data_IF_341921808951
#
_entry.id   IF_341921808951
#
_cell.length_a   1.000
_cell.length_b   1.000
_cell.length_c   1.000
_cell.angle_alpha   90.00
_cell.angle_beta   90.00
_cell.angle_gamma   90.00
#
_symmetry.space_group_name_H-M   'P 1'
#
loop_
_entity.id
_entity.type
_entity.pdbx_description
1 polymer ?
#
# COMPACT_ATOMS: atom_id res chain seq x y z
N UNK A 1 43.13 -30.05 62.89
CA UNK A 1 43.35 -28.78 61.93
C UNK A 1 42.72 -29.21 60.67
N UNK A 2 41.46 -28.67 60.29
CA UNK A 2 40.60 -29.00 59.15
C UNK A 2 40.63 -27.67 58.34
N UNK A 3 41.54 -27.02 57.76
CA UNK A 3 41.03 -26.21 56.49
C UNK A 3 39.98 -26.39 55.62
N UNK A 4 38.53 -26.05 56.41
CA UNK A 4 38.29 -25.78 55.10
C UNK A 4 38.31 -24.75 54.00
N UNK A 5 38.55 -25.30 53.38
CA UNK A 5 38.74 -24.47 51.46
C UNK A 5 37.54 -24.42 50.80
N UNK A 6 37.12 -23.42 51.61
CA UNK A 6 35.59 -22.98 50.71
C UNK A 6 36.15 -22.50 48.90
N UNK A 7 35.88 -23.40 48.50
CA UNK A 7 36.10 -22.74 46.89
C UNK A 7 34.56 -22.63 46.44
N UNK A 8 34.30 -21.11 46.83
CA UNK A 8 33.59 -20.16 46.27
C UNK A 8 34.02 -20.32 44.55
N UNK A 9 33.09 -21.06 43.77
CA UNK A 9 32.68 -21.14 42.54
C UNK A 9 31.85 -19.76 42.39
N UNK A 10 32.75 -18.57 41.84
CA UNK A 10 31.76 -17.55 41.47
C UNK A 10 31.20 -18.25 39.97
N UNK A 11 29.91 -18.86 40.12
CA UNK A 11 29.34 -18.99 38.81
C UNK A 11 29.35 -17.37 38.38
N UNK A 12 30.04 -17.26 36.87
CA UNK A 12 29.66 -16.22 36.30
C UNK A 12 28.31 -16.52 35.48
N UNK A 13 27.20 -15.90 35.86
CA UNK A 13 26.33 -16.03 35.54
C UNK A 13 26.20 -15.29 33.64
N UNK A 14 26.96 -16.49 32.67
CA UNK A 14 26.90 -15.87 31.61
C UNK A 14 25.39 -15.32 31.19
N UNK A 15 25.15 -13.99 31.77
CA UNK A 15 23.74 -13.30 31.21
C UNK A 15 24.04 -13.70 29.50
N UNK A 16 23.47 -13.87 28.94
CA UNK A 16 22.96 -14.12 27.46
C UNK A 16 23.00 -12.59 27.08
N UNK A 17 24.28 -11.59 26.76
CA UNK A 17 23.94 -10.76 26.20
C UNK A 17 22.56 -10.49 25.54
N UNK A 18 21.54 -9.62 26.25
CA UNK A 18 20.67 -9.68 25.78
C UNK A 18 21.26 -9.53 23.81
N UNK A 19 21.02 -10.19 22.91
CA UNK A 19 21.75 -10.03 21.87
C UNK A 19 20.39 -9.10 21.21
N UNK A 20 21.01 -7.71 21.20
CA UNK A 20 20.22 -7.02 20.60
C UNK A 20 19.19 -7.33 20.16
N UNK A 21 17.73 -7.80 19.46
CA UNK A 21 16.92 -7.85 18.81
C UNK A 21 16.68 -6.68 17.90
N UNK A 22 18.12 -6.79 16.98
CA UNK A 22 17.86 -5.67 16.14
C UNK A 22 16.82 -5.80 15.43
N UNK A 23 16.01 -4.72 15.66
CA UNK A 23 14.67 -4.52 15.59
C UNK A 23 14.81 -3.91 13.72
N UNK A 24 15.20 -4.98 13.23
CA UNK A 24 15.45 -5.09 11.53
C UNK A 24 14.34 -4.20 11.25
N UNK A 25 14.46 -2.96 11.13
CA UNK A 25 13.36 -2.34 10.37
C UNK A 25 12.23 -3.50 9.08
N UNK A 26 11.38 -3.71 9.10
CA UNK A 26 10.86 -4.65 8.49
C UNK A 26 11.04 -4.37 6.90
N UNK A 27 11.66 -5.02 6.02
CA UNK A 27 12.07 -4.75 4.96
C UNK A 27 10.92 -3.92 4.34
N UNK A 28 11.68 -2.82 3.34
CA UNK A 28 10.04 -1.72 3.08
C UNK A 28 9.78 -2.45 1.68
N UNK A 29 9.31 -3.80 1.75
CA UNK A 29 8.50 -4.38 1.00
C UNK A 29 7.37 -4.66 1.97
N UNK A 30 7.29 -4.87 3.14
CA UNK A 30 6.08 -4.90 3.88
C UNK A 30 5.16 -4.26 4.10
N UNK A 31 4.27 -4.48 2.32
CA UNK A 31 3.39 -3.66 2.49
C UNK A 31 2.65 -2.84 3.63
N UNK A 32 1.74 -2.05 3.84
CA UNK A 32 1.16 -1.95 4.93
C UNK A 32 -0.65 -2.99 4.60
N UNK A 33 -0.56 -3.11 5.50
CA UNK A 33 -1.82 -4.36 5.78
C UNK A 33 -2.72 -3.37 5.00
N UNK A 34 -3.56 -4.54 4.09
CA UNK A 34 -4.89 -4.18 3.28
C UNK A 34 -6.03 -3.10 4.50
N UNK A 35 -6.17 -2.14 4.06
CA UNK A 35 -7.10 -1.14 5.01
C UNK A 35 -8.51 -1.17 4.02
N UNK A 36 -9.56 -1.28 4.55
CA UNK A 36 -11.30 -0.83 3.95
C UNK A 36 -11.37 0.57 3.95
N UNK A 37 -11.80 1.21 2.66
CA UNK A 37 -11.90 2.46 2.54
C UNK A 37 -13.91 2.45 1.80
N UNK A 38 -14.18 3.33 2.31
CA UNK A 38 -15.29 3.31 2.48
C UNK A 38 -16.43 4.87 1.87
N UNK A 39 -17.54 5.00 1.25
CA UNK A 39 -18.05 6.55 0.64
C UNK A 39 -16.99 6.62 -0.57
N UNK A 40 -16.54 5.86 -1.47
CA UNK A 40 -15.43 6.70 -2.60
C UNK A 40 -16.46 6.38 -3.79
N UNK A 41 -15.57 7.39 -4.67
CA UNK A 41 -16.45 7.58 -5.42
C UNK A 41 -15.09 7.73 -6.45
N UNK A 42 -15.15 7.96 -7.95
CA UNK A 42 -14.27 8.20 -8.50
C UNK A 42 -14.52 9.77 -9.06
N UNK A 43 -13.35 9.94 -9.01
CA UNK A 43 -12.88 12.13 -9.53
C UNK A 43 -12.91 11.66 -10.61
N UNK A 44 -11.26 10.96 -10.65
CA UNK A 44 -11.00 10.35 -12.73
C UNK A 44 -10.90 8.89 -12.67
N UNK A 45 -10.41 8.79 -13.85
CA UNK A 45 -9.93 7.41 -14.20
C UNK A 45 -9.03 6.58 -13.48
N UNK A 46 -8.52 7.60 -12.45
CA UNK A 46 -7.12 6.49 -11.61
C UNK A 46 -7.12 7.43 -10.10
N UNK A 47 -8.07 8.02 -9.66
CA UNK A 47 -8.52 8.63 -8.48
C UNK A 47 -9.81 8.29 -8.30
N UNK A 48 -9.68 8.06 -6.71
CA UNK A 48 -10.71 8.16 -5.77
C UNK A 48 -10.83 8.77 -4.70
N UNK A 49 -11.92 9.63 -4.70
CA UNK A 49 -12.31 10.29 -2.71
C UNK A 49 -13.28 9.23 -2.57
N UNK A 50 -12.73 9.20 -0.97
CA UNK A 50 -13.08 8.43 -0.30
C UNK A 50 -13.41 9.22 1.21
N UNK A 51 -14.14 8.39 2.06
CA UNK A 51 -14.10 8.96 3.39
C UNK A 51 -12.54 9.19 4.33
N UNK A 52 -11.96 8.08 3.70
CA UNK A 52 -10.58 7.96 4.40
C UNK A 52 -9.49 9.13 3.74
N UNK A 53 -10.11 9.37 2.61
CA UNK A 53 -8.98 10.35 2.02
C UNK A 53 -9.20 9.82 0.38
N UNK A 54 -8.39 10.83 -0.08
CA UNK A 54 -7.94 10.49 -1.29
C UNK A 54 -6.99 9.32 -1.98
N UNK A 55 -6.86 8.10 -3.26
CA UNK A 55 -6.44 7.66 -3.24
C UNK A 55 -6.02 7.26 -4.79
N UNK A 56 -5.20 7.17 -4.88
CA UNK A 56 -4.56 7.26 -6.27
C UNK A 56 -4.09 5.62 -6.75
N UNK A 57 -4.78 5.49 -7.88
CA UNK A 57 -4.63 3.81 -8.26
C UNK A 57 -3.37 3.82 -8.73
N UNK A 58 -2.67 2.64 -8.50
CA UNK A 58 -1.02 2.42 -8.79
C UNK A 58 -1.04 1.73 -9.88
N UNK A 59 0.29 2.43 -10.89
CA UNK A 59 0.48 1.81 -12.26
C UNK A 59 -0.62 2.20 -13.10
N UNK A 60 -1.65 3.40 -12.45
CA UNK A 60 -2.72 3.71 -13.63
C UNK A 60 -2.33 5.10 -14.13
N UNK A 61 -2.60 5.30 -15.44
CA UNK A 61 -2.69 7.10 -16.05
C UNK A 61 -3.70 7.19 -17.07
N UNK A 62 -4.59 7.18 -16.59
CA UNK A 62 -5.81 7.77 -17.37
C UNK A 62 -5.55 9.17 -18.15
N UNK A 63 -6.88 9.46 -19.08
CA UNK A 63 -6.58 10.94 -19.76
C UNK A 63 -7.56 11.88 -18.72
N UNK A 64 -6.73 13.30 -18.77
CA UNK A 64 -6.95 14.11 -17.57
C UNK A 64 -7.77 14.89 -18.16
N UNK A 65 -8.62 15.81 -17.20
CA UNK A 65 -9.85 16.41 -17.08
C UNK A 65 -9.51 17.33 -19.04
N UNK A 66 -10.70 17.43 -19.75
CA UNK A 66 -10.16 18.26 -20.94
C UNK A 66 -9.43 17.14 -22.13
N UNK A 67 -8.74 16.15 -22.10
CA UNK A 67 -8.46 14.94 -22.59
C UNK A 67 -9.44 13.89 -23.06
N UNK A 68 -8.99 13.57 -24.42
CA UNK A 68 -10.12 12.69 -25.08
C UNK A 68 -9.97 11.36 -24.08
N UNK A 69 -11.06 10.48 -23.59
CA UNK A 69 -11.46 9.22 -22.93
C UNK A 69 -11.22 9.84 -21.74
N UNK A 70 -11.27 10.86 -20.79
CA UNK A 70 -11.48 11.45 -19.92
C UNK A 70 -12.57 10.88 -18.99
N UNK A 71 -13.64 10.85 -19.42
CA UNK A 71 -15.23 10.46 -18.84
C UNK A 71 -15.22 9.43 -19.13
N UNK A 72 -14.83 8.66 -20.27
CA UNK A 72 -15.19 6.93 -20.07
C UNK A 72 -14.25 6.46 -18.97
N UNK A 73 -12.52 6.86 -18.95
CA UNK A 73 -11.89 6.42 -17.74
C UNK A 73 -12.65 6.38 -16.34
N UNK A 74 -13.44 7.58 -16.05
CA UNK A 74 -14.01 8.13 -14.65
C UNK A 74 -15.43 6.57 -14.45
N UNK A 75 -16.12 6.84 -15.71
CA UNK A 75 -17.23 6.11 -15.53
C UNK A 75 -16.97 4.75 -15.29
N UNK A 76 -15.80 4.09 -15.85
CA UNK A 76 -15.23 2.84 -16.10
C UNK A 76 -15.07 2.53 -14.37
N UNK A 77 -14.04 3.43 -13.69
CA UNK A 77 -13.75 3.26 -12.33
C UNK A 77 -14.92 2.98 -11.27
N UNK A 78 -15.91 4.17 -11.83
CA UNK A 78 -16.86 3.83 -11.30
C UNK A 78 -17.73 2.68 -11.11
N UNK A 79 -18.07 1.93 -12.36
CA UNK A 79 -18.24 1.00 -12.43
C UNK A 79 -17.93 -0.30 -11.88
N UNK A 80 -16.33 -0.30 -11.28
CA UNK A 80 -15.52 -1.14 -10.94
C UNK A 80 -15.69 -0.99 -9.06
N UNK A 81 -16.32 -0.29 -8.76
CA UNK A 81 -16.62 -0.14 -7.16
C UNK A 81 -17.77 0.46 -6.57
N UNK A 82 -18.67 -0.96 -6.99
CA UNK A 82 -20.08 -1.36 -6.75
C UNK A 82 -20.27 -0.40 -5.20
N UNK A 83 -20.97 0.16 -4.64
CA UNK A 83 -20.94 0.60 -3.49
C UNK A 83 -20.07 1.31 -2.76
N UNK A 84 -19.34 1.94 -3.54
CA UNK A 84 -18.45 3.07 -3.11
C UNK A 84 -17.17 2.22 -2.05
N UNK A 85 -17.16 1.30 -1.78
CA UNK A 85 -16.34 0.21 -0.50
C UNK A 85 -15.24 -0.59 -1.92
N UNK A 86 -13.70 -0.35 -1.07
CA UNK A 86 -13.09 -0.87 -1.41
C UNK A 86 -11.97 -1.13 -0.30
N UNK A 87 -10.54 -2.56 -0.92
CA UNK A 87 -9.64 -2.76 -0.08
C UNK A 87 -8.35 -2.08 -0.71
N UNK A 88 -7.58 -1.60 0.23
CA UNK A 88 -6.60 -0.57 -0.42
C UNK A 88 -5.20 -0.88 0.14
N UNK A 89 -4.43 -1.65 -0.43
CA UNK A 89 -3.30 -1.88 0.25
C UNK A 89 -2.11 -0.46 -0.55
N UNK A 90 -1.41 0.20 0.59
CA UNK A 90 -1.34 1.58 0.74
C UNK A 90 0.33 1.12 0.25
N UNK A 91 0.91 1.99 -0.73
CA UNK A 91 2.45 1.64 -1.25
C UNK A 91 3.00 3.21 -0.45
N UNK A 92 2.64 4.40 -0.49
CA UNK A 92 3.18 5.72 0.09
C UNK A 92 2.34 6.70 -0.29
N UNK A 93 2.40 8.17 0.26
CA UNK A 93 1.55 9.06 0.08
C UNK A 93 2.53 9.91 -1.07
N UNK A 94 2.06 10.41 -1.80
CA UNK A 94 2.39 11.54 -3.38
C UNK A 94 2.31 12.66 -2.48
N UNK A 95 2.97 13.74 -3.23
CA UNK A 95 3.46 15.20 -2.76
C UNK A 95 1.85 15.75 -2.97
N UNK A 96 0.81 15.52 -3.10
CA UNK A 96 -0.59 15.54 -3.34
C UNK A 96 -1.47 15.67 -1.91
N UNK A 97 -0.61 14.36 -0.67
CA UNK A 97 -1.23 13.90 0.17
C UNK A 97 -2.12 12.66 -0.40
N UNK A 98 -2.60 12.47 -1.34
CA UNK A 98 -2.98 10.75 -1.88
C UNK A 98 -2.04 9.96 -1.37
N UNK A 99 -2.67 8.77 -0.55
CA UNK A 99 -2.24 7.38 -0.47
C UNK A 99 -2.35 6.88 -2.36
N UNK A 100 -1.08 6.42 -2.65
CA UNK A 100 -0.80 5.69 -3.80
C UNK A 100 -0.83 4.36 -3.58
N UNK A 101 -1.61 3.05 -3.94
CA UNK A 101 -1.82 1.74 -3.58
C UNK A 101 -2.65 1.25 -4.57
N UNK A 102 -2.88 -0.06 -4.26
CA UNK A 102 -3.40 -1.16 -5.07
C UNK A 102 -4.53 -1.35 -4.64
N UNK A 103 -5.84 -1.56 -5.78
CA UNK A 103 -6.89 -0.89 -5.12
C UNK A 103 -7.97 -2.03 -5.31
N UNK A 104 -8.63 -2.87 -4.73
CA UNK A 104 -9.07 -3.95 -5.05
C UNK A 104 -11.15 -3.94 -4.37
N UNK A 105 -11.87 -4.49 -5.67
CA UNK A 105 -13.05 -4.64 -5.54
C UNK A 105 -13.60 -5.73 -5.70
N UNK A 106 -14.15 -6.72 -5.29
CA UNK A 106 -15.05 -8.09 -5.40
C UNK A 106 -13.56 -9.03 -5.32
N UNK A 107 -12.42 -8.38 -5.09
CA UNK A 107 -11.43 -9.57 -5.09
C UNK A 107 -10.40 -9.16 -6.20
N UNK A 108 -10.39 -8.19 -7.48
CA UNK A 108 -10.11 -7.81 -8.49
C UNK A 108 -9.15 -6.59 -7.90
N UNK A 109 -7.36 -6.48 -8.56
CA UNK A 109 -6.94 -5.42 -9.02
C UNK A 109 -7.91 -4.54 -9.97
N UNK A 110 -8.60 -3.57 -9.21
CA UNK A 110 -9.16 -2.24 -10.31
C UNK A 110 -8.52 -1.86 -11.02
N UNK A 111 -7.00 -1.34 -10.60
CA UNK A 111 -6.20 -0.70 -11.47
C UNK A 111 -5.72 -1.61 -12.87
N UNK A 112 -5.13 -2.64 -12.63
CA UNK A 112 -5.02 -3.51 -13.29
C UNK A 112 -6.01 -3.96 -14.18
N UNK A 113 -7.09 -4.05 -14.20
CA UNK A 113 -7.93 -3.99 -14.49
C UNK A 113 -8.90 -3.16 -15.75
N UNK A 114 -8.37 -2.29 -14.87
CA UNK A 114 -8.58 -0.35 -15.95
C UNK A 114 -7.31 -0.90 -16.80
N UNK A 115 -6.33 -1.31 -16.40
CA UNK A 115 -4.97 -1.17 -17.56
C UNK A 115 -5.17 -2.33 -18.28
N UNK A 116 -5.34 -3.64 -18.31
CA UNK A 116 -6.00 -4.58 -18.95
C UNK A 116 -6.68 -4.18 -20.16
N UNK A 117 -7.91 -2.94 -19.75
CA UNK A 117 -8.95 -3.00 -20.61
C UNK A 117 -8.69 -1.53 -21.45
N UNK A 118 -7.59 -1.08 -21.37
CA UNK A 118 -7.01 0.05 -22.26
C UNK A 118 -7.18 1.22 -21.81
N UNK A 119 -7.95 1.72 -20.71
CA UNK A 119 -7.96 2.93 -20.15
C UNK A 119 -6.90 3.82 -19.34
N UNK A 120 -6.06 3.16 -19.35
CA UNK A 120 -4.95 3.61 -19.21
C UNK A 120 -3.73 4.20 -20.73
N UNK A 121 -3.17 5.62 -20.12
CA UNK A 121 -2.41 6.20 -21.73
C UNK A 121 -1.30 5.27 -22.23
N UNK A 122 -1.52 4.76 -23.15
CA UNK A 122 0.00 3.77 -23.58
C UNK A 122 0.96 4.36 -23.23
N UNK A 123 2.01 4.10 -22.05
CA UNK A 123 3.34 5.10 -22.54
C UNK A 123 4.01 4.66 -23.42
N UNK A 124 4.81 5.74 -24.15
CA UNK A 124 5.43 5.47 -25.04
C UNK A 124 5.11 5.56 -26.62
N UNK A 125 4.73 7.11 -27.27
CA UNK A 125 5.18 7.36 -28.30
C UNK A 125 5.77 8.71 -27.84
N UNK A 126 6.98 8.97 -27.63
CA UNK A 126 7.68 10.30 -27.01
C UNK A 126 7.90 9.99 -29.13
N UNK A 127 7.69 10.42 -29.78
CA UNK A 127 8.18 10.85 -31.29
C UNK A 127 9.03 12.07 -31.00
#
# INVERSE_FOLDING_TARGET
>A
MFRKLLLTLALAALLPSASQAQWREPPRSMQAAPQRYTDCRAVDGDTLACRQGRVRLRGVDTPERGESGYRAAQQELRRRIPGGTVTVVPHHRDRHGRVVGDVYARGQNVGRSMNADGYSKRRGARR
#
